data_IF_187215450135
#
_entry.id   IF_187215450135
#
_cell.length_a   1.000
_cell.length_b   1.000
_cell.length_c   1.000
_cell.angle_alpha   90.00
_cell.angle_beta   90.00
_cell.angle_gamma   90.00
#
_symmetry.space_group_name_H-M   'P 1'
#
loop_
_entity.id
_entity.type
_entity.pdbx_description
1 polymer ?
#
# COMPACT_ATOMS: atom_id res chain seq x y z
N UNK A 1 -20.11 7.08 -9.03
CA UNK A 1 -19.93 7.01 -10.11
C UNK A 1 -19.17 5.65 -11.28
N UNK A 2 -20.05 5.30 -11.99
CA UNK A 2 -19.79 4.45 -12.77
C UNK A 2 -18.25 4.22 -13.42
N UNK A 3 -17.77 3.20 -12.80
CA UNK A 3 -16.04 2.84 -13.27
C UNK A 3 -15.24 3.49 -12.25
N UNK A 4 -15.69 3.93 -10.89
CA UNK A 4 -14.98 3.95 -9.86
C UNK A 4 -14.70 2.58 -9.20
N UNK A 5 -12.97 2.54 -8.94
CA UNK A 5 -12.01 1.49 -8.47
C UNK A 5 -12.66 1.32 -6.88
N UNK A 6 -13.33 2.47 -6.61
CA UNK A 6 -13.48 2.70 -4.93
C UNK A 6 -14.83 2.22 -4.72
N UNK A 7 -16.21 1.53 -5.88
CA UNK A 7 -17.37 1.01 -5.32
C UNK A 7 -17.40 -0.41 -4.68
N UNK A 8 -16.28 -0.86 -4.28
CA UNK A 8 -16.13 -2.59 -4.29
C UNK A 8 -15.89 -1.83 -2.21
N UNK A 9 -15.55 -0.89 -2.09
CA UNK A 9 -15.10 -0.75 -0.51
C UNK A 9 -16.55 -0.42 -0.09
N UNK A 10 -17.09 0.16 -0.78
CA UNK A 10 -18.59 0.31 -0.19
C UNK A 10 -20.11 -0.17 -0.75
N UNK A 11 -19.23 -1.42 -1.92
CA UNK A 11 -20.93 -2.09 -2.51
C UNK A 11 -21.99 -2.28 -1.44
N UNK A 12 -22.01 -2.85 -0.38
CA UNK A 12 -22.56 -3.40 0.90
C UNK A 12 -24.05 -2.09 1.09
N UNK A 13 -24.25 -0.98 0.59
CA UNK A 13 -24.59 0.51 0.68
C UNK A 13 -25.58 -0.16 -0.60
N UNK A 14 -26.42 -0.31 -0.56
CA UNK A 14 -28.04 -0.45 -1.56
C UNK A 14 -28.58 0.79 -1.42
N UNK A 15 -28.87 1.57 -0.54
CA UNK A 15 -29.60 2.64 -1.08
C UNK A 15 -29.03 4.28 0.24
N UNK A 16 -29.64 5.52 -0.17
CA UNK A 16 -29.29 6.46 1.26
C UNK A 16 -30.59 6.80 1.50
N UNK A 17 -31.22 6.88 2.42
CA UNK A 17 -32.33 7.66 3.19
C UNK A 17 -32.23 8.79 3.67
N UNK A 18 -33.00 10.29 3.24
CA UNK A 18 -33.18 11.07 3.95
C UNK A 18 -33.96 11.42 5.18
N UNK A 19 -33.32 11.59 6.37
CA UNK A 19 -34.26 11.71 7.36
C UNK A 19 -35.03 12.77 8.05
N UNK A 20 -33.53 14.13 7.77
CA UNK A 20 -34.04 15.66 7.64
C UNK A 20 -32.71 16.38 7.09
N UNK A 21 -32.50 17.19 7.51
CA UNK A 21 -31.83 18.21 7.23
C UNK A 21 -30.31 17.62 7.69
N UNK A 22 -29.77 17.29 8.51
CA UNK A 22 -28.41 17.14 8.93
C UNK A 22 -28.24 14.99 9.69
N UNK A 23 -29.33 14.35 9.01
CA UNK A 23 -29.23 13.19 9.08
C UNK A 23 -29.73 12.11 8.10
N UNK A 24 -28.64 11.15 7.28
CA UNK A 24 -28.56 10.60 6.31
C UNK A 24 -28.37 8.87 6.93
N UNK A 25 -29.36 8.21 6.97
CA UNK A 25 -29.36 6.61 6.84
C UNK A 25 -28.75 6.04 5.57
N UNK A 26 -27.54 5.64 5.90
CA UNK A 26 -27.38 4.17 4.54
C UNK A 26 -27.70 2.94 5.16
N UNK A 27 -28.53 2.60 3.99
CA UNK A 27 -28.73 0.93 3.23
C UNK A 27 -28.10 0.41 3.06
N UNK A 28 -28.00 -1.45 4.34
CA UNK A 28 -26.98 -2.28 3.52
C UNK A 28 -27.92 -3.28 3.04
N UNK A 29 -26.98 -3.83 2.32
CA UNK A 29 -27.55 -5.23 1.81
C UNK A 29 -27.64 -6.51 2.74
N UNK A 30 -26.68 -6.17 3.71
CA UNK A 30 -25.63 -7.18 4.57
C UNK A 30 -25.15 -6.18 5.70
N UNK A 31 -24.73 -7.04 6.77
CA UNK A 31 -23.84 -6.29 7.96
C UNK A 31 -22.74 -6.47 7.03
N UNK A 32 -21.84 -4.67 7.14
CA UNK A 32 -21.10 -5.00 6.53
C UNK A 32 -20.07 -3.96 8.24
N UNK A 33 -19.41 -4.49 8.52
CA UNK A 33 -18.17 -4.16 9.94
C UNK A 33 -17.40 -3.56 9.68
N UNK A 34 -16.61 -3.27 8.42
CA UNK A 34 -15.75 -2.22 7.39
C UNK A 34 -16.32 -1.01 7.39
N UNK A 35 -17.30 -0.89 7.55
CA UNK A 35 -18.09 0.31 6.72
C UNK A 35 -17.50 1.67 7.25
N UNK A 36 -17.26 1.82 8.44
CA UNK A 36 -16.85 3.06 9.09
C UNK A 36 -15.41 3.38 8.54
N UNK A 37 -14.43 2.17 8.49
CA UNK A 37 -13.33 2.19 8.21
C UNK A 37 -13.16 2.91 6.99
N UNK A 38 -13.90 2.30 5.98
CA UNK A 38 -14.19 2.83 4.29
C UNK A 38 -14.06 3.66 4.30
N UNK A 39 -15.54 4.54 4.90
CA UNK A 39 -15.67 6.00 4.65
C UNK A 39 -15.00 6.56 5.54
N UNK A 40 -14.27 6.18 6.06
CA UNK A 40 -13.08 7.32 6.91
C UNK A 40 -11.63 7.11 5.79
N UNK A 41 -11.73 6.29 4.94
CA UNK A 41 -11.09 6.50 3.75
C UNK A 41 -11.52 7.08 2.36
N UNK A 42 -10.70 6.70 1.15
CA UNK A 42 -11.06 7.12 0.21
C UNK A 42 -12.35 7.24 -0.19
N UNK A 43 -12.97 6.14 -0.22
CA UNK A 43 -14.44 5.79 -0.54
C UNK A 43 -15.88 6.62 0.25
N UNK A 44 -15.51 7.37 1.27
CA UNK A 44 -15.87 8.26 1.96
C UNK A 44 -15.46 9.99 1.92
N UNK A 45 -14.56 10.33 0.88
CA UNK A 45 -14.31 11.63 0.42
C UNK A 45 -15.77 12.34 0.01
N UNK A 46 -16.12 13.60 0.54
CA UNK A 46 -17.40 14.69 0.20
C UNK A 46 -17.17 14.80 -1.24
N UNK A 47 -17.13 14.92 -2.22
CA UNK A 47 -17.42 15.72 -3.14
C UNK A 47 -18.45 16.71 -3.71
N UNK A 48 -18.31 17.58 -4.54
CA UNK A 48 -19.44 18.47 -4.93
C UNK A 48 -20.25 17.53 -6.08
N UNK A 49 -21.32 17.27 -6.05
CA UNK A 49 -22.35 16.29 -7.27
C UNK A 49 -21.85 16.90 -8.21
N UNK A 50 -22.44 18.26 -8.17
CA UNK A 50 -22.48 19.23 -9.80
C UNK A 50 -21.58 18.86 -10.36
N UNK A 51 -20.09 19.04 -9.78
CA UNK A 51 -18.88 19.34 -10.71
C UNK A 51 -18.73 17.85 -10.64
N UNK A 52 -18.68 17.07 -10.23
CA UNK A 52 -18.61 15.52 -10.25
C UNK A 52 -19.24 15.25 -11.61
N UNK A 53 -20.49 15.28 -11.67
CA UNK A 53 -21.82 15.14 -13.03
C UNK A 53 -20.67 15.33 -13.73
N UNK A 54 -20.50 16.79 -14.05
CA UNK A 54 -20.33 17.92 -14.98
C UNK A 54 -18.44 17.31 -15.90
N UNK A 55 -17.92 16.99 -14.88
CA UNK A 55 -16.34 16.67 -15.28
C UNK A 55 -16.49 15.19 -15.61
N UNK A 56 -17.33 14.20 -14.94
CA UNK A 56 -17.60 12.75 -15.39
C UNK A 56 -15.84 12.24 -14.89
N UNK A 57 -15.36 11.34 -15.83
CA UNK A 57 -13.84 10.81 -15.92
C UNK A 57 -13.09 11.90 -15.40
N UNK A 58 -12.92 13.16 -15.52
CA UNK A 58 -12.02 14.22 -15.60
C UNK A 58 -11.60 14.92 -14.33
N UNK A 59 -13.58 14.82 -13.66
CA UNK A 59 -13.19 15.14 -12.13
C UNK A 59 -11.82 15.32 -11.26
N UNK A 60 -10.76 14.10 -11.12
CA UNK A 60 -9.74 13.74 -10.68
C UNK A 60 -8.67 15.19 -11.24
N UNK A 61 -8.81 15.96 -12.58
CA UNK A 61 -8.06 16.55 -12.67
C UNK A 61 -8.07 17.91 -11.90
N UNK A 62 -9.26 18.67 -11.47
CA UNK A 62 -10.19 19.51 -11.24
C UNK A 62 -10.94 19.41 -10.02
N UNK A 63 -10.35 18.45 -8.81
CA UNK A 63 -11.84 18.30 -8.02
C UNK A 63 -12.31 19.91 -7.26
N UNK A 64 -13.73 19.28 -6.46
CA UNK A 64 -14.28 20.13 -5.53
C UNK A 64 -14.66 19.63 -4.56
N UNK A 65 -13.88 19.70 -3.52
CA UNK A 65 -14.46 18.63 -2.16
C UNK A 65 -14.36 19.34 -1.22
N UNK A 66 -15.07 18.72 -0.23
CA UNK A 66 -15.48 19.89 1.13
C UNK A 66 -13.87 19.94 2.38
N UNK A 67 -12.83 19.80 1.88
CA UNK A 67 -11.46 19.55 2.66
C UNK A 67 -11.53 21.71 2.99
N UNK A 68 -10.53 21.42 3.39
CA UNK A 68 -9.55 22.52 4.04
C UNK A 68 -8.86 23.28 3.02
N UNK A 69 -8.88 22.96 1.86
CA UNK A 69 -8.04 23.32 0.94
C UNK A 69 -8.88 23.16 -0.13
N UNK A 70 -8.64 24.25 -1.06
CA UNK A 70 -9.57 24.29 -2.30
C UNK A 70 -8.29 23.88 -3.56
N UNK A 71 -8.49 23.18 -4.84
CA UNK A 71 -7.58 22.63 -5.81
C UNK A 71 -7.44 24.36 -6.19
N UNK A 72 -5.91 24.17 -6.70
CA UNK A 72 -5.94 25.34 -7.74
C UNK A 72 -5.28 24.72 -9.26
N UNK A 73 -4.29 24.20 -9.38
CA UNK A 73 -3.45 23.52 -10.27
C UNK A 73 -2.39 22.45 -10.01
N UNK A 74 -2.52 21.09 -11.43
CA UNK A 74 -2.09 20.06 -11.51
C UNK A 74 -1.17 20.33 -12.43
N UNK A 75 -0.05 20.38 -12.42
CA UNK A 75 0.91 19.51 -13.40
C UNK A 75 1.82 18.37 -13.11
N UNK A 76 1.24 17.52 -13.93
CA UNK A 76 1.94 16.38 -14.25
C UNK A 76 3.54 16.01 -14.06
N UNK A 77 3.95 15.04 -12.89
CA UNK A 77 4.67 14.84 -12.43
C UNK A 77 5.85 15.98 -11.86
N UNK A 78 5.20 17.12 -11.65
CA UNK A 78 5.56 18.79 -11.39
C UNK A 78 5.25 19.19 -9.74
N UNK A 79 3.59 19.10 -9.87
CA UNK A 79 3.04 20.15 -8.52
C UNK A 79 1.21 19.69 -8.73
N UNK A 80 1.46 19.97 -7.16
CA UNK A 80 -0.22 19.89 -7.07
C UNK A 80 -0.08 21.66 -6.12
N UNK A 81 -1.16 22.21 -6.24
CA UNK A 81 -1.58 23.32 -5.56
C UNK A 81 -2.65 23.48 -5.28
N UNK A 82 -2.35 23.70 -3.60
CA UNK A 82 -3.70 23.78 -2.66
C UNK A 82 -3.63 24.99 -2.29
N UNK A 83 -4.98 25.74 -2.02
CA UNK A 83 -5.00 27.06 -1.20
C UNK A 83 -5.90 27.15 -0.14
N UNK A 84 -5.87 27.99 0.75
CA UNK A 84 -6.92 27.78 2.13
C UNK A 84 -8.19 27.85 1.97
N UNK A 85 -9.06 27.36 2.08
CA UNK A 85 -11.14 27.64 1.95
C UNK A 85 -11.19 28.31 3.58
N UNK A 86 -11.59 29.72 3.38
CA UNK A 86 -11.26 30.61 4.45
C UNK A 86 -12.65 30.09 5.22
N UNK A 87 -13.77 29.99 4.02
CA UNK A 87 -14.92 29.42 5.20
C UNK A 87 -15.20 27.95 5.25
N UNK A 88 -13.92 27.51 5.43
CA UNK A 88 -13.89 25.68 5.99
C UNK A 88 -14.76 25.75 7.40
N UNK A 89 -15.68 24.71 8.24
CA UNK A 89 -16.30 24.73 9.19
C UNK A 89 -15.02 24.54 9.86
N UNK A 90 -13.61 24.01 9.91
CA UNK A 90 -12.74 24.24 11.15
C UNK A 90 -11.39 25.05 10.83
N UNK A 91 -11.68 26.00 9.79
CA UNK A 91 -10.77 27.23 9.77
C UNK A 91 -10.06 27.46 10.58
N UNK A 92 -9.99 27.12 11.65
CA UNK A 92 -9.43 27.99 12.76
C UNK A 92 -8.22 27.16 13.28
N UNK A 93 -8.09 25.58 12.39
CA UNK A 93 -7.32 24.85 12.59
C UNK A 93 -5.98 24.98 11.33
N UNK A 94 -6.68 25.95 10.74
CA UNK A 94 -5.86 25.40 9.73
C UNK A 94 -5.00 26.78 9.17
N UNK A 95 -3.79 26.70 9.67
CA UNK A 95 -2.99 27.85 9.74
C UNK A 95 -2.01 27.87 8.14
N UNK A 96 -2.23 27.31 7.50
CA UNK A 96 -1.05 27.45 5.93
C UNK A 96 -2.15 27.84 5.31
N UNK A 97 -1.82 29.17 4.54
CA UNK A 97 -2.53 30.06 3.47
C UNK A 97 -2.50 28.98 1.84
N UNK A 98 -1.38 28.34 1.94
CA UNK A 98 -1.51 27.21 0.56
C UNK A 98 -0.18 26.18 1.19
N UNK A 99 -0.20 25.35 0.27
CA UNK A 99 0.42 24.09 0.33
C UNK A 99 0.60 23.72 -1.17
N UNK A 100 2.29 23.54 -1.83
CA UNK A 100 2.61 22.78 -2.86
C UNK A 100 3.03 21.36 -2.82
N UNK A 101 2.52 20.32 -3.55
CA UNK A 101 2.99 18.91 -3.46
C UNK A 101 4.05 18.70 -4.17
N UNK A 102 4.90 18.63 -3.85
CA UNK A 102 6.06 18.05 -5.37
C UNK A 102 6.27 16.94 -5.24
N UNK A 103 5.99 15.85 -5.88
CA UNK A 103 6.35 14.42 -6.10
C UNK A 103 7.94 14.58 -7.01
N UNK A 104 8.72 13.97 -5.75
CA UNK A 104 10.18 13.77 -5.92
C UNK A 104 10.61 12.50 -6.10
N UNK A 105 11.07 11.78 -6.98
CA UNK A 105 10.80 10.18 -6.54
C UNK A 105 12.16 9.68 -6.09
N UNK A 106 13.29 10.84 -6.12
CA UNK A 106 14.58 10.36 -5.45
C UNK A 106 14.86 11.27 -4.23
N UNK A 107 14.79 10.08 -3.34
CA UNK A 107 15.10 10.49 -1.66
C UNK A 107 16.15 11.31 -1.37
N UNK A 108 17.49 11.23 -2.22
CA UNK A 108 18.47 12.10 -2.12
C UNK A 108 18.22 13.71 -2.34
N UNK A 109 17.45 13.68 -3.88
CA UNK A 109 16.82 14.58 -4.12
C UNK A 109 16.17 15.66 -3.02
N UNK A 110 15.17 14.64 -2.45
CA UNK A 110 13.99 15.50 -1.68
C UNK A 110 15.09 15.85 -0.68
N UNK A 111 15.55 15.09 0.26
CA UNK A 111 16.78 15.17 1.64
C UNK A 111 17.57 16.82 1.00
N UNK A 112 18.25 16.34 -0.24
CA UNK A 112 19.12 17.66 -0.74
C UNK A 112 17.96 19.57 -0.61
N UNK A 113 16.93 18.88 -1.29
CA UNK A 113 15.54 20.08 -1.16
C UNK A 113 15.18 20.43 -0.22
N UNK A 114 15.39 19.52 0.84
CA UNK A 114 14.68 20.26 2.49
C UNK A 114 15.96 20.62 3.18
N UNK A 115 17.05 20.35 2.87
CA UNK A 115 18.31 20.79 3.41
C UNK A 115 18.51 22.14 3.12
N UNK A 116 18.09 22.44 1.41
CA UNK A 116 18.35 24.35 1.39
C UNK A 116 17.17 25.10 1.28
N UNK A 117 15.71 24.41 2.33
CA UNK A 117 15.13 24.89 2.49
C UNK A 117 13.94 24.91 0.82
N UNK A 118 14.08 24.19 0.03
CA UNK A 118 12.83 24.04 -1.14
C UNK A 118 12.19 23.39 -0.73
N UNK A 119 12.39 22.54 0.02
CA UNK A 119 10.98 21.84 0.69
C UNK A 119 11.19 21.96 2.72
N UNK A 120 9.30 22.16 3.12
CA UNK A 120 9.66 22.39 4.41
C UNK A 120 9.02 20.88 5.28
N UNK A 121 8.59 19.81 4.20
CA UNK A 121 8.41 18.68 4.76
C UNK A 121 8.85 17.35 3.82
N UNK A 122 9.42 16.52 3.85
CA UNK A 122 9.83 15.22 3.07
C UNK A 122 9.59 14.35 4.25
N UNK A 123 8.92 13.15 3.24
CA UNK A 123 9.13 11.41 3.31
C UNK A 123 10.87 11.52 3.36
N UNK A 124 11.32 10.69 4.01
CA UNK A 124 13.03 10.84 3.92
C UNK A 124 13.47 9.10 3.59
N UNK A 125 14.30 8.47 3.17
CA UNK A 125 14.85 7.40 3.54
C UNK A 125 15.27 6.92 4.95
N UNK A 126 15.63 5.59 5.35
CA UNK A 126 16.08 5.27 6.46
C UNK A 126 17.24 5.32 6.68
N UNK A 127 18.21 5.30 5.02
CA UNK A 127 18.99 5.73 5.57
C UNK A 127 19.69 7.02 5.54
N UNK A 128 19.29 8.11 5.22
CA UNK A 128 19.42 9.40 5.07
C UNK A 128 18.94 10.22 6.84
N UNK A 129 18.73 9.03 7.55
CA UNK A 129 18.71 9.36 9.18
C UNK A 129 19.06 9.76 9.99
N UNK A 130 20.66 9.53 10.04
CA UNK A 130 21.68 10.10 10.59
C UNK A 130 21.99 11.64 10.01
N UNK A 131 21.77 11.71 8.79
CA UNK A 131 22.43 13.25 8.12
C UNK A 131 21.34 14.45 8.64
N UNK A 132 20.25 13.37 8.86
CA UNK A 132 18.47 14.51 9.32
C UNK A 132 18.77 14.87 10.51
N UNK A 133 19.39 13.74 11.47
CA UNK A 133 19.53 14.06 13.06
C UNK A 133 20.13 14.67 13.40
N UNK A 134 21.69 14.78 12.66
CA UNK A 134 23.16 15.82 12.79
C UNK A 134 23.02 17.29 12.37
N UNK A 135 21.49 17.59 11.79
CA UNK A 135 21.02 19.25 11.03
C UNK A 135 20.00 19.57 12.23
N UNK A 136 21.11 20.72 12.89
CA UNK A 136 19.73 21.26 14.01
C UNK A 136 18.96 21.98 12.88
N UNK A 137 18.73 22.61 11.89
CA UNK A 137 17.51 23.18 11.17
C UNK A 137 16.44 22.50 10.59
N UNK A 138 16.63 20.67 10.93
CA UNK A 138 15.90 19.55 10.56
C UNK A 138 15.01 18.86 11.79
N UNK A 139 13.95 18.55 11.66
CA UNK A 139 13.25 17.89 12.84
C UNK A 139 12.82 16.45 11.96
N UNK A 140 12.90 15.23 13.43
CA UNK A 140 12.46 13.89 12.52
C UNK A 140 11.53 13.73 13.19
N UNK A 141 10.50 13.01 12.78
CA UNK A 141 9.54 11.42 13.25
C UNK A 141 9.36 10.46 12.58
N UNK A 142 8.75 10.07 13.29
CA UNK A 142 8.47 8.42 12.14
C UNK A 142 6.89 7.47 13.04
N UNK A 143 6.45 7.10 12.41
CA UNK A 143 5.12 6.23 12.40
C UNK A 143 5.40 5.09 11.80
N UNK A 144 4.88 3.94 12.11
CA UNK A 144 4.91 2.34 11.59
C UNK A 144 3.72 2.15 10.93
N UNK A 145 3.41 2.04 10.13
CA UNK A 145 3.08 2.00 8.32
C UNK A 145 1.44 0.43 8.61
N UNK A 146 0.45 0.93 8.35
CA UNK A 146 -0.30 -0.41 7.93
C UNK A 146 -0.80 -0.89 6.99
N UNK A 147 0.52 -0.29 6.49
CA UNK A 147 0.50 -1.29 4.87
C UNK A 147 1.41 -2.10 5.07
N UNK A 148 1.80 -2.93 3.64
CA UNK A 148 2.66 -3.43 3.46
C UNK A 148 3.63 -3.95 2.52
N UNK A 149 4.73 -4.29 2.02
CA UNK A 149 5.79 -4.27 0.77
C UNK A 149 5.52 -5.71 0.08
N UNK A 150 5.90 -6.11 -0.68
CA UNK A 150 5.77 -7.09 -1.32
C UNK A 150 5.92 -8.02 -2.94
N UNK A 151 6.09 -8.65 -2.77
CA UNK A 151 6.02 -9.64 -4.53
C UNK A 151 4.46 -9.90 -4.80
N UNK A 152 3.66 -9.43 -5.70
CA UNK A 152 2.67 -10.09 -6.80
C UNK A 152 2.95 -10.82 -7.28
N UNK A 153 2.46 -12.40 -7.42
CA UNK A 153 2.75 -13.32 -8.42
C UNK A 153 1.43 -13.66 -9.39
N UNK A 154 1.39 -13.45 -10.62
CA UNK A 154 0.76 -13.61 -11.57
C UNK A 154 0.19 -14.88 -11.82
N UNK A 155 -0.60 -15.53 -11.05
CA UNK A 155 -1.15 -16.79 -11.26
C UNK A 155 -2.40 -17.28 -12.25
N UNK A 156 -2.79 -16.17 -12.97
CA UNK A 156 -4.31 -16.81 -13.62
C UNK A 156 -3.92 -15.42 -14.79
N UNK A 157 -3.55 -14.54 -14.71
CA UNK A 157 -3.95 -13.07 -15.82
C UNK A 157 -3.38 -13.18 -16.73
N UNK A 158 -4.03 -13.65 -17.45
CA UNK A 158 -3.15 -13.68 -18.85
C UNK A 158 -1.87 -15.17 -19.00
N UNK A 159 -1.95 -14.79 -20.38
CA UNK A 159 -0.17 -15.49 -21.21
C UNK A 159 1.15 -15.55 -19.75
N UNK A 160 1.32 -14.31 -19.39
CA UNK A 160 2.51 -14.28 -18.39
C UNK A 160 2.24 -15.17 -17.06
N UNK A 161 1.03 -15.44 -16.39
CA UNK A 161 0.58 -16.24 -15.53
C UNK A 161 1.14 -17.67 -16.17
N UNK A 162 1.44 -18.25 -17.61
CA UNK A 162 1.38 -19.36 -17.13
C UNK A 162 3.05 -20.04 -17.41
N UNK A 163 3.91 -19.80 -15.89
CA UNK A 163 5.28 -19.93 -16.32
C UNK A 163 4.73 -21.21 -14.37
N UNK A 164 6.44 -21.72 -14.39
CA UNK A 164 6.40 -22.61 -13.18
C UNK A 164 5.93 -21.61 -12.04
N UNK A 165 6.57 -20.33 -11.89
CA UNK A 165 6.30 -19.94 -10.19
C UNK A 165 4.54 -19.23 -10.57
N UNK A 166 3.65 -18.88 -11.64
CA UNK A 166 2.52 -19.05 -11.35
C UNK A 166 1.62 -20.04 -11.34
N UNK A 167 1.83 -21.22 -11.77
CA UNK A 167 1.42 -22.63 -11.74
C UNK A 167 1.44 -23.09 -10.48
N UNK A 168 2.67 -23.41 -9.81
CA UNK A 168 3.37 -24.06 -9.24
C UNK A 168 3.37 -23.00 -7.47
N UNK A 169 2.67 -23.57 -6.44
CA UNK A 169 2.53 -23.44 -5.39
C UNK A 169 4.32 -23.73 -4.67
N UNK A 170 4.93 -24.63 -4.82
CA UNK A 170 6.00 -24.80 -4.45
C UNK A 170 7.23 -23.96 -5.12
N UNK A 171 6.86 -23.67 -6.06
CA UNK A 171 7.91 -22.99 -6.56
C UNK A 171 7.58 -21.16 -5.87
N UNK A 172 6.76 -20.74 -5.58
CA UNK A 172 6.27 -20.04 -5.01
C UNK A 172 7.03 -19.84 -3.39
N UNK A 173 6.77 -21.52 -2.95
CA UNK A 173 7.32 -21.71 -1.31
C UNK A 173 9.05 -21.72 -1.50
N UNK A 174 9.17 -22.18 -2.36
CA UNK A 174 11.27 -22.14 -2.39
C UNK A 174 11.51 -20.87 -3.11
N UNK A 175 10.99 -19.53 -3.56
CA UNK A 175 11.04 -18.18 -3.65
C UNK A 175 10.78 -17.71 -2.34
N UNK A 176 9.98 -17.74 -1.25
CA UNK A 176 9.78 -17.31 -0.02
C UNK A 176 11.07 -17.91 0.96
N UNK A 177 11.41 -19.15 1.24
CA UNK A 177 12.19 -19.74 1.58
C UNK A 177 13.59 -19.55 1.29
N UNK A 178 13.93 -18.63 -0.17
CA UNK A 178 15.18 -18.16 -0.50
C UNK A 178 15.46 -16.14 0.31
N UNK A 179 14.01 -16.13 0.91
CA UNK A 179 14.33 -14.70 1.46
C UNK A 179 14.43 -14.68 2.57
N UNK A 180 16.08 -14.49 2.90
CA UNK A 180 15.97 -13.31 4.49
C UNK A 180 15.94 -12.03 4.55
N UNK A 181 14.71 -12.07 5.28
CA UNK A 181 14.06 -10.49 5.50
C UNK A 181 14.61 -9.79 6.63
N UNK A 182 15.15 -10.42 7.61
CA UNK A 182 15.97 -9.36 8.65
C UNK A 182 17.07 -8.80 8.20
N UNK A 183 17.88 -9.75 7.08
CA UNK A 183 19.28 -9.13 6.60
C UNK A 183 18.50 -8.09 5.33
N UNK A 184 17.74 -8.24 4.62
CA UNK A 184 16.82 -7.58 4.10
C UNK A 184 16.84 -6.01 4.12
N UNK A 185 15.98 -6.18 5.38
CA UNK A 185 15.89 -4.91 6.40
C UNK A 185 16.74 -4.26 6.85
N UNK A 186 18.18 -5.11 7.28
CA UNK A 186 19.30 -4.58 7.62
C UNK A 186 20.20 -3.48 6.56
N UNK A 187 20.34 -4.50 5.21
CA UNK A 187 20.93 -3.85 4.08
C UNK A 187 20.41 -2.41 3.66
N UNK A 188 18.94 -2.51 3.75
CA UNK A 188 18.59 -1.62 3.23
C UNK A 188 17.57 -0.68 3.87
N UNK A 189 17.28 -0.71 5.25
CA UNK A 189 16.45 -0.26 5.88
C UNK A 189 17.21 0.00 7.30
N UNK A 190 18.38 -0.53 7.10
CA UNK A 190 18.95 -0.32 8.89
C UNK A 190 18.36 -0.88 9.56
N UNK A 191 17.60 -2.11 9.64
CA UNK A 191 16.57 -2.67 10.46
C UNK A 191 15.44 -1.81 11.19
N UNK A 192 15.18 0.06 10.51
CA UNK A 192 14.83 0.44 11.04
C UNK A 192 12.75 0.12 10.50
N UNK A 193 12.65 -0.75 9.27
CA UNK A 193 11.47 -1.60 9.29
C UNK A 193 11.01 -2.77 9.55
N UNK A 194 9.63 -2.76 9.84
CA UNK A 194 9.38 -4.13 10.66
C UNK A 194 9.03 -5.37 9.11
N UNK A 195 9.95 -6.52 9.53
CA UNK A 195 9.26 -7.69 8.99
C UNK A 195 8.14 -8.15 8.95
N UNK A 196 7.25 -8.70 8.26
CA UNK A 196 6.13 -9.46 8.13
C UNK A 196 5.78 -10.26 7.13
N UNK A 197 4.62 -11.30 7.18
CA UNK A 197 4.71 -12.46 6.19
C UNK A 197 3.27 -12.08 6.40
N UNK A 198 2.50 -11.42 6.35
CA UNK A 198 0.82 -11.07 6.44
C UNK A 198 0.43 -10.19 6.23
N UNK A 199 -0.54 -9.63 5.63
CA UNK A 199 -0.79 -8.24 4.56
C UNK A 199 -1.20 -7.06 5.62
N UNK A 200 -0.80 -7.56 7.04
CA UNK A 200 -1.24 -6.28 8.26
C UNK A 200 -0.04 -6.48 9.15
N UNK A 201 0.53 -5.28 10.12
CA UNK A 201 1.75 -5.19 10.70
C UNK A 201 1.96 -5.86 12.18
N UNK A 202 2.34 -6.36 12.25
CA UNK A 202 2.56 -7.07 13.73
C UNK A 202 1.95 -6.66 14.87
N UNK A 203 1.89 -4.91 15.01
CA UNK A 203 1.20 -4.32 15.73
C UNK A 203 -0.58 -3.93 16.02
N UNK A 204 -0.63 -4.52 14.44
CA UNK A 204 -2.14 -4.50 14.12
C UNK A 204 -3.17 -5.73 15.24
N UNK A 205 -4.06 -5.32 15.89
CA UNK A 205 -4.84 -6.05 16.98
C UNK A 205 -5.50 -7.52 15.71
N UNK A 206 -5.18 -7.27 14.57
CA UNK A 206 -5.51 -8.80 13.57
C UNK A 206 -4.74 -9.57 13.25
N UNK A 207 -3.42 -8.87 13.41
CA UNK A 207 -2.27 -9.88 12.88
C UNK A 207 -2.05 -11.32 13.67
N UNK A 208 -1.90 -12.34 13.11
CA UNK A 208 -2.07 -13.92 13.40
C UNK A 208 -0.67 -14.12 13.77
N UNK A 209 0.30 -14.04 15.22
CA UNK A 209 0.99 -13.77 15.71
C UNK A 209 1.55 -15.85 16.10
N UNK A 210 1.41 -16.25 15.62
CA UNK A 210 1.82 -18.03 15.74
C UNK A 210 1.16 -18.46 14.41
N UNK A 211 1.67 -17.86 13.14
CA UNK A 211 2.17 -17.54 12.12
C UNK A 211 3.17 -17.32 11.76
N UNK A 212 4.26 -18.01 11.99
CA UNK A 212 5.67 -17.29 12.30
C UNK A 212 5.95 -17.25 10.62
N UNK A 213 6.89 -15.89 10.43
CA UNK A 213 7.65 -15.85 9.48
C UNK A 213 8.83 -16.98 9.03
N UNK A 214 8.96 -17.66 7.95
CA UNK A 214 9.77 -18.56 7.65
C UNK A 214 11.30 -18.41 7.84
N UNK A 215 12.14 -18.56 8.73
CA UNK A 215 13.37 -18.78 8.60
C UNK A 215 13.85 -18.78 6.70
N UNK A 216 15.02 -18.09 6.17
CA UNK A 216 15.28 -18.19 4.78
C UNK A 216 16.44 -19.84 5.45
N UNK A 217 15.54 -20.31 3.97
CA UNK A 217 16.38 -22.21 3.59
C UNK A 217 16.83 -22.46 2.36
N UNK A 218 18.00 -21.83 2.21
CA UNK A 218 18.47 -22.74 0.68
C UNK A 218 18.34 -23.60 0.47
N UNK A 219 18.64 -24.44 1.23
CA UNK A 219 18.27 -26.36 1.41
C UNK A 219 17.24 -26.47 0.89
N UNK A 220 16.11 -26.10 1.58
CA UNK A 220 14.64 -26.64 1.34
C UNK A 220 14.12 -25.97 0.10
N UNK A 221 14.45 -24.79 -0.26
CA UNK A 221 14.27 -24.08 -1.05
C UNK A 221 14.62 -24.88 -2.35
N UNK A 222 16.26 -25.40 -2.52
CA UNK A 222 16.49 -26.17 -3.47
C UNK A 222 15.47 -27.39 -3.92
N UNK A 223 15.47 -28.23 -2.68
CA UNK A 223 15.18 -29.41 -2.47
C UNK A 223 13.28 -28.93 -3.32
N UNK A 224 12.77 -28.45 -2.70
CA UNK A 224 11.17 -28.02 -3.48
C UNK A 224 11.67 -27.76 -4.89
N UNK A 225 12.63 -27.25 -5.68
CA UNK A 225 12.43 -27.26 -6.96
C UNK A 225 12.96 -28.17 -7.78
N UNK A 226 13.70 -29.16 -7.27
CA UNK A 226 13.78 -30.02 -7.50
C UNK A 226 12.50 -31.12 -7.60
N UNK A 227 11.67 -31.06 -6.66
CA UNK A 227 10.29 -31.69 -6.95
C UNK A 227 9.60 -31.28 -7.94
N UNK A 228 9.85 -29.75 -8.53
CA UNK A 228 8.76 -29.42 -9.94
C UNK A 228 9.45 -29.93 -10.89
N UNK A 229 10.43 -30.61 -11.29
CA UNK A 229 11.31 -30.98 -12.29
C UNK A 229 11.83 -29.61 -13.28
N UNK A 230 12.12 -28.40 -12.65
CA UNK A 230 12.67 -27.67 -13.32
C UNK A 230 13.45 -27.06 -12.01
N UNK A 231 14.80 -27.06 -11.74
CA UNK A 231 15.74 -26.89 -10.47
C UNK A 231 15.98 -25.21 -11.09
N UNK A 232 16.09 -24.68 -11.70
CA UNK A 232 15.88 -23.65 -12.35
C UNK A 232 15.59 -22.36 -12.66
N UNK A 233 14.67 -22.07 -11.89
CA UNK A 233 13.98 -20.62 -12.46
C UNK A 233 14.34 -19.32 -13.07
N UNK A 234 14.19 -19.35 -13.98
CA UNK A 234 14.19 -17.73 -14.74
C UNK A 234 12.65 -16.65 -14.29
N UNK A 235 12.92 -15.75 -13.87
CA UNK A 235 11.37 -15.13 -12.92
C UNK A 235 11.62 -14.00 -13.33
N UNK A 236 10.77 -13.16 -14.36
CA UNK A 236 10.59 -11.68 -14.80
C UNK A 236 9.88 -11.41 -13.32
N UNK A 237 11.15 -9.74 -13.33
CA UNK A 237 10.16 -9.36 -11.94
C UNK A 237 9.98 -7.70 -12.61
N UNK A 238 8.78 -7.17 -12.91
CA UNK A 238 8.68 -5.58 -12.85
C UNK A 238 8.71 -4.98 -11.39
N UNK A 239 9.57 -3.78 -11.71
CA UNK A 239 9.86 -3.25 -10.59
C UNK A 239 10.06 -1.63 -10.80
N UNK A 240 9.05 -0.87 -9.68
CA UNK A 240 9.11 0.34 -9.85
C UNK A 240 9.97 1.20 -10.02
N UNK A 241 10.47 1.55 -10.66
CA UNK A 241 11.77 2.40 -10.93
C UNK A 241 12.64 3.74 -10.03
N UNK A 242 12.26 3.67 -8.57
CA UNK A 242 12.39 4.38 -7.26
C UNK A 242 13.70 3.61 -6.76
N UNK A 243 14.54 4.31 -6.70
CA UNK A 243 16.11 3.88 -5.93
C UNK A 243 15.53 2.27 -4.54
N UNK A 244 15.00 2.83 -3.80
CA UNK A 244 14.53 1.99 -2.77
C UNK A 244 13.89 0.50 -3.45
N UNK A 245 12.92 1.00 -3.54
CA UNK A 245 12.24 -0.41 -4.28
C UNK A 245 13.19 -1.11 -5.30
N UNK A 246 14.13 -0.70 -6.26
CA UNK A 246 15.47 -1.28 -6.65
C UNK A 246 16.38 -2.21 -5.61
N UNK A 247 16.41 -1.46 -5.00
CA UNK A 247 17.94 -1.80 -4.18
C UNK A 247 17.00 -2.91 -3.68
N UNK A 248 15.71 -3.02 -2.99
CA UNK A 248 15.40 -3.55 -2.20
C UNK A 248 14.94 -5.29 -3.26
N UNK A 249 14.78 -5.31 -4.58
CA UNK A 249 14.59 -6.44 -5.02
C UNK A 249 16.33 -6.78 -5.54
N UNK A 250 16.91 -5.96 -6.02
CA UNK A 250 18.66 -6.58 -6.18
C UNK A 250 19.34 -7.60 -4.83
N UNK A 251 18.63 -7.01 -3.70
CA UNK A 251 18.84 -8.25 -2.79
C UNK A 251 18.20 -9.78 -2.53
N UNK A 252 17.04 -9.29 -3.03
CA UNK A 252 16.11 -10.44 -2.87
C UNK A 252 16.53 -11.21 -4.19
N UNK A 253 17.07 -10.81 -5.51
CA UNK A 253 17.58 -11.22 -6.74
C UNK A 253 19.22 -12.50 -5.82
N UNK A 254 19.99 -11.24 -5.52
CA UNK A 254 20.78 -11.87 -4.60
C UNK A 254 21.18 -13.11 -3.84
N UNK A 255 19.80 -13.15 -3.23
CA UNK A 255 19.63 -14.13 -2.26
C UNK A 255 18.72 -15.69 -3.04
N UNK A 256 17.93 -14.86 -3.82
CA UNK A 256 17.04 -15.48 -4.79
C UNK A 256 18.16 -17.17 -5.61
N UNK A 257 19.20 -15.99 -6.43
CA UNK A 257 20.02 -16.90 -6.93
C UNK A 257 20.78 -17.97 -6.19
N UNK A 258 20.87 -17.97 -5.17
CA UNK A 258 21.59 -18.93 -4.28
C UNK A 258 21.04 -20.19 -4.40
N UNK A 259 19.18 -20.15 -4.45
CA UNK A 259 18.31 -21.32 -4.62
C UNK A 259 17.88 -21.58 -5.79
N UNK A 260 18.82 -21.28 -6.88
CA UNK A 260 18.55 -21.55 -8.25
C UNK A 260 17.27 -20.76 -8.96
N UNK A 261 17.00 -19.26 -8.64
CA UNK A 261 16.44 -18.37 -9.45
C UNK A 261 17.07 -17.69 -10.00
N UNK A 262 17.27 -17.66 -10.88
CA UNK A 262 17.43 -16.37 -12.56
C UNK A 262 16.43 -15.04 -12.04
N UNK A 263 16.46 -14.22 -11.29
CA UNK A 263 15.51 -13.32 -11.40
C UNK A 263 15.96 -11.92 -12.21
N UNK A 264 14.95 -11.89 -12.95
CA UNK A 264 15.32 -10.24 -14.13
C UNK A 264 14.39 -9.30 -13.63
N UNK A 265 15.21 -8.47 -13.40
CA UNK A 265 14.74 -7.04 -12.65
C UNK A 265 14.26 -6.01 -14.42
N UNK A 266 12.88 -5.88 -14.45
CA UNK A 266 12.50 -4.61 -15.26
C UNK A 266 12.09 -3.28 -14.65
N UNK A 267 13.13 -2.60 -14.80
CA UNK A 267 12.67 -1.17 -14.28
C UNK A 267 11.70 -0.64 -15.30
N UNK A 268 10.14 -0.15 -14.51
CA UNK A 268 9.05 0.40 -15.06
C UNK A 268 8.71 1.63 -14.11
N UNK A 269 8.17 2.24 -15.06
CA UNK A 269 7.85 3.92 -14.27
C UNK A 269 6.60 3.37 -13.75
N UNK A 270 6.20 3.97 -11.98
CA UNK A 270 5.25 3.32 -11.51
C UNK A 270 3.14 2.94 -12.30
N UNK A 271 3.23 3.91 -12.73
CA UNK A 271 1.63 4.07 -13.39
C UNK A 271 1.93 3.31 -14.53
N UNK A 272 2.75 3.15 -15.47
CA UNK A 272 3.34 2.08 -16.10
C UNK A 272 3.45 0.75 -15.94
N UNK A 273 3.85 0.22 -14.68
CA UNK A 273 3.76 -1.18 -13.99
C UNK A 273 2.16 -1.54 -13.30
N UNK A 274 1.42 -0.56 -12.92
CA UNK A 274 0.42 -0.90 -12.53
C UNK A 274 -0.94 -0.82 -13.83
N UNK A 275 -0.54 -0.62 -14.66
CA UNK A 275 -1.05 -1.03 -16.21
C UNK A 275 -0.76 -1.82 -16.64
N UNK A 276 0.66 -2.38 -16.29
CA UNK A 276 1.23 -3.54 -17.25
C UNK A 276 -0.03 -4.84 -16.17
N UNK A 277 0.46 -4.66 -14.90
CA UNK A 277 -0.43 -5.28 -14.10
C UNK A 277 -1.93 -5.53 -14.20
N UNK A 278 -2.56 -4.96 -14.19
CA UNK A 278 -4.20 -4.61 -14.25
C UNK A 278 -4.49 -5.62 -15.77
N UNK A 279 -3.41 -5.34 -16.72
CA UNK A 279 -3.59 -5.88 -17.90
C UNK A 279 -3.05 -7.68 -18.14
N UNK A 280 -2.61 -8.46 -16.68
CA UNK A 280 -1.75 -9.45 -16.88
C UNK A 280 -0.30 -9.00 -17.31
N UNK A 281 -0.07 -8.18 -18.00
CA UNK A 281 1.15 -8.63 -18.35
C UNK A 281 2.72 -8.13 -17.90
N UNK A 282 2.64 -9.32 -16.57
CA UNK A 282 3.61 -9.55 -16.02
C UNK A 282 3.46 -10.66 -15.11
N UNK A 283 4.33 -11.43 -14.92
CA UNK A 283 5.25 -12.30 -14.10
C UNK A 283 5.39 -12.46 -12.85
N UNK A 284 5.91 -11.76 -12.10
CA UNK A 284 6.05 -10.92 -10.53
C UNK A 284 5.96 -9.40 -10.78
N UNK A 285 5.59 -8.93 -9.61
CA UNK A 285 5.44 -7.17 -9.54
C UNK A 285 6.05 -7.15 -8.30
N UNK A 286 6.97 -5.82 -7.97
CA UNK A 286 7.45 -5.45 -6.83
C UNK A 286 6.15 -4.09 -6.18
N UNK A 287 5.18 -4.49 -5.74
CA UNK A 287 4.29 -3.73 -5.42
C UNK A 287 4.00 -3.45 -3.90
N UNK A 288 3.65 -2.21 -2.93
CA UNK A 288 3.27 -2.29 -1.71
C UNK A 288 1.83 -1.89 -1.53
N UNK A 289 0.77 -1.65 -0.71
CA UNK A 289 -0.28 -1.65 -0.25
C UNK A 289 0.15 -0.02 0.93
N UNK A 290 -0.62 0.91 0.61
CA UNK A 290 -0.44 1.77 1.86
C UNK A 290 -1.28 1.51 2.99
N UNK A 291 -1.74 0.35 2.82
CA UNK A 291 -3.07 0.16 4.18
C UNK A 291 -4.33 1.14 4.23
N UNK A 292 -5.06 0.21 5.00
CA UNK A 292 -6.42 0.77 5.64
C UNK A 292 -6.32 0.44 6.76
N UNK A 293 -7.02 1.36 8.07
CA UNK A 293 -7.31 1.33 9.55
C UNK A 293 -7.61 -0.32 9.72
N UNK A 294 -9.39 -0.60 9.00
CA UNK A 294 -9.38 -1.99 8.52
C UNK A 294 -9.12 -3.06 8.06
N UNK A 295 -8.59 -4.37 8.72
CA UNK A 295 -7.93 -5.33 7.90
C UNK A 295 -8.28 -5.49 6.55
N UNK A 296 -9.46 -5.70 6.16
CA UNK A 296 -10.58 -6.46 4.92
C UNK A 296 -9.92 -5.04 3.72
N UNK A 297 -9.88 -3.91 4.51
CA UNK A 297 -9.21 -3.34 3.15
C UNK A 297 -8.00 -3.24 2.79
N UNK A 298 -7.02 -4.17 3.61
CA UNK A 298 -5.79 -4.47 3.02
C UNK A 298 -5.53 -6.08 2.72
N UNK A 299 -6.56 -6.70 2.12
CA UNK A 299 -6.60 -7.93 1.66
C UNK A 299 -7.43 -8.24 0.85
N UNK A 300 -9.32 -7.87 1.01
CA UNK A 300 -10.23 -8.33 0.56
C UNK A 300 -9.93 -8.10 -1.30
N UNK A 301 -10.15 -6.51 -1.69
CA UNK A 301 -10.16 -6.20 -2.57
C UNK A 301 -8.39 -6.96 -3.74
N UNK A 302 -7.50 -7.56 -2.74
CA UNK A 302 -6.58 -7.76 -3.18
C UNK A 302 -6.72 -8.88 -3.51
N UNK A 303 -7.58 -10.38 -3.16
CA UNK A 303 -6.84 -11.92 -3.49
C UNK A 303 -8.32 -12.57 -3.70
N UNK A 304 -9.55 -11.39 -3.54
CA UNK A 304 -10.60 -12.23 -3.84
C UNK A 304 -11.02 -12.03 -4.88
N UNK A 305 -12.09 -13.75 -5.66
CA UNK A 305 -11.99 -14.11 -7.03
C UNK A 305 -12.68 -13.00 -7.83
N UNK A 306 -12.15 -12.67 -9.07
CA UNK A 306 -12.55 -11.25 -9.84
C UNK A 306 -13.20 -9.98 -9.40
N UNK A 307 -11.76 -9.69 -8.06
CA UNK A 307 -11.77 -8.07 -8.35
C UNK A 307 -10.71 -7.75 -9.03
N UNK A 308 -11.14 -6.55 -9.06
CA UNK A 308 -10.18 -5.82 -9.71
C UNK A 308 -8.80 -4.96 -9.62
N UNK A 309 -8.62 -5.04 -8.46
CA UNK A 309 -7.43 -4.80 -7.55
C UNK A 309 -6.32 -6.51 -7.09
N UNK A 310 -7.14 -7.28 -8.02
CA UNK A 310 -6.43 -9.03 -7.77
C UNK A 310 -5.54 -8.75 -9.36
N UNK A 311 -4.60 -8.45 -9.37
CA UNK A 311 -3.85 -8.08 -10.72
C UNK A 311 -3.01 -9.54 -11.43
N UNK A 312 -3.00 -10.66 -9.96
CA UNK A 312 -2.73 -11.86 -10.53
C UNK A 312 -3.75 -12.28 -10.70
N UNK A 313 -4.83 -12.43 -10.18
CA UNK A 313 -6.14 -13.39 -10.47
C UNK A 313 -5.95 -14.34 -9.56
N UNK A 314 -5.64 -14.50 -8.43
CA UNK A 314 -5.76 -15.39 -7.41
C UNK A 314 -7.13 -15.52 -7.04
N UNK A 315 -7.91 -16.99 -6.79
CA UNK A 315 -8.84 -17.19 -7.04
C UNK A 315 -8.94 -18.31 -5.95
N UNK A 316 -9.57 -18.59 -4.74
CA UNK A 316 -9.59 -19.22 -3.75
C UNK A 316 -11.38 -19.06 -3.18
N UNK A 317 -11.94 -19.76 -3.35
CA UNK A 317 -13.65 -20.11 -2.83
C UNK A 317 -13.33 -20.12 -1.48
N UNK A 318 -12.77 -20.98 -0.93
CA UNK A 318 -12.72 -21.02 0.79
C UNK A 318 -12.35 -19.12 1.03
N UNK A 319 -11.31 -18.86 0.71
CA UNK A 319 -10.77 -17.16 0.90
C UNK A 319 -11.95 -16.76 0.78
N UNK A 320 -12.55 -16.30 -0.39
CA UNK A 320 -13.10 -15.77 -0.27
C UNK A 320 -14.82 -15.57 0.44
N UNK A 321 -14.94 -16.82 0.87
CA UNK A 321 -15.96 -17.39 1.35
C UNK A 321 -15.87 -17.17 3.51
N UNK A 322 -13.90 -17.04 3.73
CA UNK A 322 -13.14 -16.65 5.18
C UNK A 322 -13.81 -14.92 4.99
N UNK A 323 -13.33 -14.48 3.71
CA UNK A 323 -13.35 -13.08 3.59
C UNK A 323 -15.02 -12.32 3.88
N UNK A 324 -15.63 -12.80 3.48
CA UNK A 324 -17.11 -12.81 3.03
C UNK A 324 -17.77 -12.50 4.76
N UNK A 325 -17.46 -13.72 5.39
CA UNK A 325 -18.10 -14.28 6.75
C UNK A 325 -17.10 -13.21 7.94
N UNK A 326 -15.56 -12.63 7.52
CA UNK A 326 -15.11 -11.59 8.72
C UNK A 326 -15.43 -9.82 8.12
N UNK A 327 -16.33 -9.79 7.35
CA UNK A 327 -17.13 -8.81 6.92
C UNK A 327 -19.07 -8.67 7.55
N UNK A 328 -18.96 -9.48 7.72
CA UNK A 328 -20.52 -10.10 8.24
C UNK A 328 -20.55 -9.46 10.28
N UNK A 329 -19.31 -10.05 10.48
CA UNK A 329 -19.02 -10.10 11.65
C UNK A 329 -18.37 -8.79 12.39
N UNK A 330 -19.06 -8.12 13.61
CA UNK A 330 -18.87 -7.04 14.35
C UNK A 330 -18.00 -7.47 15.42
N UNK A 331 -17.84 -8.64 16.05
CA UNK A 331 -16.78 -8.64 17.17
C UNK A 331 -15.67 -9.31 16.78
N UNK A 332 -14.20 -8.41 17.37
CA UNK A 332 -12.95 -8.60 16.57
C UNK A 332 -12.58 -10.06 16.64
N UNK A 333 -13.25 -11.27 17.88
CA UNK A 333 -12.43 -12.25 18.04
C UNK A 333 -13.01 -13.24 17.00
N UNK A 334 -13.90 -12.96 17.01
CA UNK A 334 -15.02 -13.91 15.48
C UNK A 334 -14.36 -13.54 14.18
N UNK A 335 -13.85 -12.18 13.79
CA UNK A 335 -13.15 -11.96 12.64
C UNK A 335 -11.51 -12.57 12.24
N UNK A 336 -10.87 -12.09 13.49
CA UNK A 336 -9.90 -13.24 13.83
C UNK A 336 -10.01 -14.45 13.71
N UNK A 337 -10.70 -15.35 13.69
CA UNK A 337 -11.33 -16.68 13.40
C UNK A 337 -10.83 -16.75 11.79
N UNK A 338 -11.32 -15.83 11.22
CA UNK A 338 -11.90 -16.21 9.57
C UNK A 338 -10.49 -15.33 9.01
N UNK A 339 -9.98 -14.48 9.69
CA UNK A 339 -8.28 -14.26 9.07
C UNK A 339 -7.49 -15.30 9.56
N UNK A 340 -7.30 -15.91 10.42
CA UNK A 340 -7.16 -16.91 10.38
C UNK A 340 -6.38 -18.26 8.96
N UNK A 341 -7.63 -18.37 9.05
CA UNK A 341 -7.99 -19.22 7.68
C UNK A 341 -7.34 -18.74 6.09
N UNK A 342 -7.83 -17.17 6.46
CA UNK A 342 -7.39 -16.56 4.92
C UNK A 342 -5.59 -16.55 5.10
N UNK A 343 -5.27 -16.45 6.49
CA UNK A 343 -3.85 -16.79 6.21
C UNK A 343 -2.72 -17.59 6.10
N UNK A 344 -3.77 -18.64 6.85
CA UNK A 344 -3.04 -20.07 6.38
C UNK A 344 -3.02 -20.24 5.09
N UNK A 345 -4.15 -20.26 4.19
CA UNK A 345 -4.30 -19.99 2.59
C UNK A 345 -3.28 -19.50 1.85
N UNK A 346 -3.45 -18.23 2.22
CA UNK A 346 -2.15 -17.31 2.00
C UNK A 346 -0.87 -17.41 2.02
N UNK A 347 -0.27 -18.24 3.23
CA UNK A 347 0.88 -18.50 3.38
C UNK A 347 1.54 -20.15 2.61
N UNK A 348 -0.03 -20.91 2.26
CA UNK A 348 0.39 -22.11 1.34
C UNK A 348 0.50 -21.83 0.08
N UNK A 349 0.08 -20.56 -0.31
CA UNK A 349 -0.77 -20.71 -1.96
C UNK A 349 0.23 -19.67 -2.02
N UNK A 350 0.25 -18.52 -1.66
CA UNK A 350 1.73 -17.38 -2.05
C UNK A 350 1.21 -16.58 -3.00
N UNK A 351 -0.17 -15.88 -3.57
CA UNK A 351 -0.22 -15.21 -4.33
C UNK A 351 0.49 -13.58 -4.18
N UNK A 352 0.50 -13.64 -2.90
CA UNK A 352 1.56 -12.22 -2.72
C UNK A 352 2.96 -13.14 -1.42
N UNK A 353 3.81 -12.38 -1.77
CA UNK A 353 5.04 -13.08 -0.96
C UNK A 353 5.33 -11.22 -0.12
N UNK A 354 4.88 -12.11 1.08
CA UNK A 354 5.07 -10.46 1.81
C UNK A 354 6.24 -10.11 2.52
N UNK A 355 7.15 -8.81 2.55
CA UNK A 355 8.69 -8.79 3.22
C UNK A 355 8.62 -7.83 4.17
N UNK A 356 7.95 -6.78 4.63
CA UNK A 356 8.13 -5.85 5.39
C UNK A 356 6.77 -4.98 5.60
N UNK A 357 6.57 -4.11 6.41
CA UNK A 357 5.50 -2.82 6.64
C UNK A 357 6.71 -1.67 7.11
N UNK A 358 6.30 -0.63 5.87
CA UNK A 358 7.08 -0.12 5.86
C UNK A 358 6.98 1.27 6.93
N UNK A 359 8.03 1.97 7.46
CA UNK A 359 7.56 2.86 8.48
C UNK A 359 7.78 4.21 8.01
N UNK A 360 6.37 5.29 8.27
CA UNK A 360 6.60 6.45 7.58
C UNK A 360 7.92 7.17 8.27
N UNK A 361 8.93 7.55 7.70
CA UNK A 361 9.87 8.46 7.81
C UNK A 361 10.06 9.62 7.59
N UNK A 362 9.48 10.70 8.25
CA UNK A 362 9.61 12.64 7.98
C UNK A 362 10.21 12.78 8.51
N UNK A 363 11.16 13.80 7.55
CA UNK A 363 11.59 15.40 7.92
C UNK A 363 11.22 16.25 7.49
N UNK A 364 11.69 17.35 8.71
CA UNK A 364 10.70 18.38 8.38
C UNK A 364 11.74 19.80 8.71
N UNK A 365 11.55 20.93 8.30
CA UNK A 365 11.96 22.32 8.68
C UNK A 365 11.77 22.15 10.04
N UNK A 366 12.75 23.03 11.04
CA UNK A 366 12.94 23.65 12.49
C UNK A 366 11.90 24.35 12.85
N UNK A 367 11.70 25.15 11.75
CA UNK A 367 10.22 26.21 11.75
C UNK A 367 9.01 25.78 11.59
N UNK A 368 8.77 24.66 11.16
CA UNK A 368 7.57 23.69 10.85
C UNK A 368 6.91 22.94 12.02
N UNK A 369 5.92 23.55 12.52
CA UNK A 369 5.26 23.05 14.05
C UNK A 369 3.86 22.59 13.71
N UNK A 370 3.44 21.59 14.57
CA UNK A 370 1.94 21.08 14.83
C UNK A 370 2.08 19.85 13.25
N UNK A 371 2.97 19.36 12.85
CA UNK A 371 3.18 18.02 12.42
C UNK A 371 3.09 16.74 13.22
N UNK A 372 1.86 15.96 12.40
CA UNK A 372 1.29 14.94 13.42
C UNK A 372 1.59 13.35 12.32
N UNK A 373 2.48 12.68 12.21
CA UNK A 373 2.44 11.80 11.20
C UNK A 373 1.34 10.14 11.49
N UNK A 374 0.57 10.24 10.53
CA UNK A 374 -0.25 9.31 10.47
C UNK A 374 0.29 7.76 9.81
N UNK A 375 -0.77 6.49 10.49
CA UNK A 375 0.27 5.29 10.17
C UNK A 375 -0.47 4.95 8.36
N UNK A 376 -1.51 5.92 8.20
CA UNK A 376 -2.03 5.65 6.03
C UNK A 376 -0.74 6.17 5.96
N UNK A 377 -0.08 7.17 5.91
CA UNK A 377 0.94 7.74 5.72
C UNK A 377 0.56 9.12 5.15
N UNK A 378 -0.48 9.50 5.25
CA UNK A 378 -1.46 10.50 4.72
C UNK A 378 -1.07 12.07 5.29
N UNK A 379 -0.50 12.93 5.00
CA UNK A 379 0.03 14.11 5.45
C UNK A 379 -1.29 14.70 5.77
N UNK A 380 -1.42 15.74 6.63
CA UNK A 380 -2.98 16.04 7.23
C UNK A 380 -2.07 17.14 7.75
N UNK A 381 -3.09 18.42 6.87
CA UNK A 381 -2.29 19.95 6.97
C UNK A 381 -3.07 20.40 8.54
N UNK A 382 -3.89 19.83 8.91
CA UNK A 382 -4.60 20.55 10.29
C UNK A 382 -3.65 20.56 11.50
N UNK A 383 -3.66 21.92 11.76
CA UNK A 383 -2.57 22.13 13.07
C UNK A 383 -0.90 22.52 12.34
N UNK A 384 -0.44 21.98 11.48
CA UNK A 384 0.48 22.64 10.70
C UNK A 384 1.06 23.87 10.72
N UNK A 385 2.14 24.86 11.35
CA UNK A 385 2.33 26.27 11.12
C UNK A 385 3.98 26.68 10.55
N UNK A 386 3.92 27.43 9.58
CA UNK A 386 5.29 27.75 9.66
C UNK A 386 5.64 28.75 10.21
N UNK A 387 7.17 28.90 10.72
CA UNK A 387 6.96 30.50 11.76
C UNK A 387 7.93 31.08 10.86
#
# INVERSE_FOLDING_TARGET
MPGSTRRNDIKAITGVEVIGDQTAKLVLSTPFAPLLAQLAGPAGTMVSPKTAQAAGENFGSHPVCAGPYKFVERVAQDRIVLERFTDYWDKDKIKLDRIVYLPIPDTTVRLANLQSGGLDLAQVAATDLDTVRKDPRLKFTAVEGIGYSGITINVANGVRAKTPLGQDARVRQALELSIDREALNQVVFNGEYRVGNQWISPHNPYYIKDLPIPPRDVAKAKALLATTGTPNQIVAITVPNNPVTLQVMQVVQAMAKESGFDMRIQATEFASALQLAAKGDFEALAVGWTGRVDPDGNIYNLVTCNSPYNDGHYCNPEVDHELDAARTNEARAERLVHYRKVAEHLLRDLPIIYLYHPKWLYAFSARLSGFIPYPDGVIRPQGLQLD
#
